data_IF_307938920301
#
_entry.id   IF_307938920301
#
_cell.length_a   1.000
_cell.length_b   1.000
_cell.length_c   1.000
_cell.angle_alpha   90.00
_cell.angle_beta   90.00
_cell.angle_gamma   90.00
#
_symmetry.space_group_name_H-M   'P 1'
#
loop_
_entity.id
_entity.type
_entity.pdbx_description
1 polymer ?
#
# COMPACT_ATOMS: atom_id res chain seq x y z
N UNK A 1 -2.72 -14.10 -19.71
CA UNK A 1 -2.08 -12.92 -19.30
C UNK A 1 -3.08 -11.21 -18.95
N UNK A 2 -3.71 -12.04 -17.54
CA UNK A 2 -4.68 -11.12 -17.19
C UNK A 2 -3.91 -9.33 -16.77
N UNK A 3 -4.58 -8.47 -17.54
CA UNK A 3 -4.12 -6.81 -16.44
C UNK A 3 -4.71 -6.58 -14.96
N UNK A 4 -4.45 -6.64 -14.22
CA UNK A 4 -4.88 -6.11 -12.85
C UNK A 4 -4.85 -4.92 -12.43
N UNK A 5 -5.02 -4.87 -11.23
CA UNK A 5 -5.04 -3.54 -10.57
C UNK A 5 -4.85 -3.71 -9.56
N UNK A 6 -3.98 -3.19 -8.41
CA UNK A 6 -3.81 -3.39 -7.06
C UNK A 6 -4.12 -2.12 -6.26
N UNK A 7 -4.42 -1.76 -4.64
CA UNK A 7 -4.40 -0.50 -4.04
C UNK A 7 -2.99 -0.87 -3.63
N UNK A 8 -1.99 0.01 -3.07
CA UNK A 8 -0.83 0.56 -2.66
C UNK A 8 -0.79 1.45 -2.04
N UNK A 9 -0.72 1.15 -0.88
CA UNK A 9 -0.30 2.61 0.18
C UNK A 9 1.24 2.20 0.68
N UNK A 10 1.77 4.13 0.81
CA UNK A 10 3.06 4.20 1.43
C UNK A 10 2.49 4.90 2.72
N UNK A 11 2.62 3.82 3.83
CA UNK A 11 2.42 4.51 5.37
C UNK A 11 3.26 5.62 6.23
N UNK A 12 3.03 6.23 6.87
CA UNK A 12 3.43 6.97 7.57
C UNK A 12 5.05 7.02 7.79
N UNK A 13 5.34 6.01 8.26
CA UNK A 13 6.99 5.65 8.61
C UNK A 13 7.99 5.65 7.10
N UNK A 14 7.11 5.21 6.05
CA UNK A 14 8.04 5.69 5.15
C UNK A 14 7.63 7.00 4.34
N UNK A 15 6.57 7.67 4.54
CA UNK A 15 6.36 9.12 4.36
C UNK A 15 7.27 10.21 4.48
N UNK A 16 7.22 9.83 5.99
CA UNK A 16 8.64 10.35 6.91
C UNK A 16 10.31 10.49 6.26
N UNK A 17 10.19 9.34 5.95
CA UNK A 17 11.55 8.85 5.79
C UNK A 17 11.86 9.96 4.50
N UNK A 18 10.77 10.25 3.72
CA UNK A 18 11.08 10.91 2.23
C UNK A 18 11.50 10.09 1.42
N UNK A 19 10.82 8.86 1.34
CA UNK A 19 11.33 7.51 0.25
C UNK A 19 10.25 7.26 -0.47
N UNK A 20 9.12 8.12 -1.06
CA UNK A 20 8.43 8.18 -1.93
C UNK A 20 9.04 7.75 -3.26
N UNK A 21 9.54 8.70 -4.13
CA UNK A 21 10.41 8.56 -5.13
C UNK A 21 11.16 7.42 -5.33
N UNK A 22 11.58 6.37 -4.26
CA UNK A 22 12.47 5.68 -4.37
C UNK A 22 11.24 4.38 -4.56
N UNK A 23 10.39 4.11 -3.69
CA UNK A 23 9.11 2.95 -3.89
C UNK A 23 8.39 3.12 -5.33
N UNK A 24 8.58 4.88 -5.61
CA UNK A 24 7.32 4.25 -6.65
C UNK A 24 8.45 3.96 -8.13
N UNK A 25 9.62 4.45 -8.08
CA UNK A 25 10.45 3.64 -8.97
C UNK A 25 10.77 2.59 -9.07
N UNK A 26 10.47 1.57 -8.10
CA UNK A 26 10.44 -0.03 -7.57
C UNK A 26 9.14 -0.34 -8.42
N UNK A 27 7.97 0.27 -8.67
CA UNK A 27 7.14 -0.39 -9.16
C UNK A 27 7.20 0.22 -10.65
N UNK A 28 7.44 1.37 -11.33
CA UNK A 28 7.77 1.36 -12.79
C UNK A 28 9.09 0.42 -13.13
N UNK A 29 10.11 0.41 -12.36
CA UNK A 29 10.67 -0.28 -12.91
C UNK A 29 10.37 -2.02 -13.33
N UNK A 30 9.44 -2.42 -12.16
CA UNK A 30 8.43 -3.68 -12.25
C UNK A 30 7.78 -3.80 -13.35
N UNK A 31 7.34 -2.93 -14.45
CA UNK A 31 6.00 -2.57 -15.02
C UNK A 31 5.02 -2.30 -14.68
N UNK A 32 4.47 -1.80 -13.49
CA UNK A 32 3.80 -1.42 -12.33
C UNK A 32 3.32 -0.17 -13.14
N UNK A 33 2.35 0.40 -13.55
CA UNK A 33 1.73 1.52 -13.94
C UNK A 33 1.17 2.31 -12.92
N UNK A 34 1.50 3.89 -12.24
CA UNK A 34 0.90 4.58 -11.82
C UNK A 34 -0.49 5.00 -12.16
N UNK A 35 -1.72 4.25 -11.91
CA UNK A 35 -3.05 4.76 -12.59
C UNK A 35 -3.76 5.65 -12.01
N UNK A 36 -3.73 5.90 -10.67
CA UNK A 36 -4.02 7.04 -9.37
C UNK A 36 -2.72 7.19 -8.17
N UNK A 37 -2.98 8.24 -8.23
CA UNK A 37 -1.98 8.80 -7.11
C UNK A 37 -2.56 9.86 -6.01
N UNK A 38 -2.76 9.97 -4.52
CA UNK A 38 -2.95 11.07 -3.70
C UNK A 38 -2.35 10.90 -2.21
N UNK A 39 -1.55 11.98 -1.99
CA UNK A 39 -1.40 12.08 -0.74
C UNK A 39 -2.74 12.58 0.07
N UNK A 40 -3.16 11.53 1.29
CA UNK A 40 -3.88 12.05 2.15
C UNK A 40 -3.46 12.16 3.56
N UNK A 41 -4.42 12.56 4.81
CA UNK A 41 -4.12 12.09 6.18
C UNK A 41 -5.46 11.74 6.33
N UNK A 42 -5.58 10.36 6.75
CA UNK A 42 -6.36 9.53 6.90
C UNK A 42 -7.03 10.24 8.50
N UNK A 43 -8.55 10.21 8.44
CA UNK A 43 -9.42 10.74 9.74
C UNK A 43 -9.01 8.97 10.55
N UNK A 44 -9.32 8.90 11.65
CA UNK A 44 -9.80 8.16 12.56
C UNK A 44 -10.81 6.94 11.96
N UNK A 45 -11.83 7.84 11.39
CA UNK A 45 -13.04 7.23 10.92
C UNK A 45 -12.62 6.51 9.67
N UNK A 46 -11.75 7.32 9.17
CA UNK A 46 -11.40 6.92 7.40
C UNK A 46 -10.75 5.14 7.88
N UNK A 47 -9.55 5.83 8.60
CA UNK A 47 -8.91 4.68 8.73
C UNK A 47 -9.46 3.11 9.81
N UNK A 48 -10.53 3.52 9.80
CA UNK A 48 -11.15 2.40 11.04
C UNK A 48 -12.29 1.80 10.29
N UNK A 49 -12.58 2.59 9.04
CA UNK A 49 -13.72 1.95 8.04
C UNK A 49 -12.53 1.33 6.73
N UNK A 50 -11.76 1.81 6.76
CA UNK A 50 -10.49 0.95 5.90
C UNK A 50 -10.07 -0.41 6.32
N UNK A 51 -9.86 -0.80 7.74
CA UNK A 51 -9.16 -1.78 8.02
C UNK A 51 -10.80 -2.12 8.98
N UNK A 52 -11.60 -2.32 8.64
CA UNK A 52 -13.04 -2.60 9.62
C UNK A 52 -12.37 -4.14 9.59
N UNK A 53 -12.33 -4.93 8.46
CA UNK A 53 -12.03 -6.18 8.34
C UNK A 53 -11.47 -6.76 9.60
N UNK A 54 -10.44 -6.19 10.39
CA UNK A 54 -9.42 -6.18 11.43
C UNK A 54 -10.06 -5.96 12.71
N UNK A 55 -11.20 -5.87 12.76
CA UNK A 55 -12.45 -4.61 14.01
C UNK A 55 -11.86 -5.24 15.09
N UNK A 56 -12.34 -6.67 15.32
CA UNK A 56 -12.14 -7.93 15.87
C UNK A 56 -10.86 -8.22 16.01
N UNK A 57 -9.36 -7.64 15.88
CA UNK A 57 -8.24 -8.25 16.27
C UNK A 57 -7.33 -7.66 17.23
N UNK A 58 -6.75 -7.55 18.29
CA UNK A 58 -6.09 -7.37 19.31
C UNK A 58 -5.34 -5.74 18.50
N UNK A 59 -4.45 -6.05 17.69
CA UNK A 59 -3.84 -4.87 16.61
C UNK A 59 -4.90 -4.15 15.77
N UNK A 60 -5.92 -3.96 15.82
CA UNK A 60 -6.68 -2.93 15.24
C UNK A 60 -6.68 -1.39 15.67
N UNK A 61 -6.40 -1.33 17.11
CA UNK A 61 -6.74 0.03 17.82
C UNK A 61 -5.31 0.41 17.30
N UNK A 62 -3.84 -0.30 17.44
CA UNK A 62 -2.70 0.30 17.39
C UNK A 62 -2.06 0.36 15.82
N UNK A 63 -2.81 0.10 15.14
CA UNK A 63 -2.78 0.06 13.51
C UNK A 63 -3.47 0.82 13.06
N UNK A 64 -4.73 1.35 13.55
CA UNK A 64 -5.30 2.92 13.10
C UNK A 64 -4.68 4.04 13.41
N UNK A 65 -4.30 3.93 15.17
CA UNK A 65 -3.34 5.06 15.77
C UNK A 65 -2.01 5.28 14.96
N UNK A 66 -1.59 4.00 14.54
CA UNK A 66 -0.31 4.25 13.34
C UNK A 66 -0.25 4.42 11.72
N UNK A 67 -1.38 4.49 11.43
CA UNK A 67 -2.16 4.86 10.26
C UNK A 67 -2.84 6.68 9.66
N UNK A 68 -3.04 7.04 11.00
CA UNK A 68 -3.47 8.29 11.31
C UNK A 68 -2.30 8.85 12.36
N UNK A 69 -1.37 8.88 11.88
CA UNK A 69 -0.27 9.58 13.09
C UNK A 69 0.60 10.30 12.07
N UNK A 70 0.24 10.33 10.56
CA UNK A 70 1.09 11.51 10.10
C UNK A 70 0.44 11.29 8.16
N UNK A 71 0.78 11.55 6.64
CA UNK A 71 0.64 11.44 5.74
C UNK A 71 0.72 10.38 5.23
N UNK A 72 -0.29 9.70 4.17
CA UNK A 72 -0.24 8.97 3.99
C UNK A 72 -0.40 8.70 2.23
N UNK A 73 0.72 8.00 1.53
CA UNK A 73 0.45 8.01 -0.33
C UNK A 73 -0.33 6.80 -0.70
N UNK A 74 -1.59 7.38 -1.25
CA UNK A 74 -1.91 5.82 -1.76
C UNK A 74 -2.24 5.99 -3.47
N UNK A 75 -2.16 4.85 -4.16
CA UNK A 75 -1.86 4.88 -5.62
C UNK A 75 -2.73 3.45 -5.79
N UNK A 76 -3.18 3.63 -7.24
CA UNK A 76 -3.54 2.61 -7.77
C UNK A 76 -2.56 2.11 -8.69
N UNK A 77 -2.16 0.49 -8.74
CA UNK A 77 -1.53 -0.30 -9.46
C UNK A 77 -2.02 -0.74 -10.47
N UNK A 78 -1.50 -0.91 -11.63
CA UNK A 78 -1.69 -1.87 -12.96
C UNK A 78 -0.53 -2.12 -13.63
N UNK A 79 -0.89 -3.49 -14.16
CA UNK A 79 -0.07 -4.46 -14.92
C UNK A 79 0.11 -5.52 -14.66
N UNK A 80 0.30 -6.26 -15.70
CA UNK A 80 0.28 -8.22 -15.76
C UNK A 80 0.58 -8.91 -14.18
N UNK A 81 -0.79 -9.66 -13.19
CA UNK A 81 0.02 -9.97 -12.35
C UNK A 81 0.22 -8.50 -11.24
N UNK A 82 -0.57 -7.50 -11.19
CA UNK A 82 -0.32 -6.45 -10.05
C UNK A 82 -0.36 -6.92 -8.95
N UNK A 83 -1.25 -7.84 -8.59
CA UNK A 83 -1.22 -8.18 -7.07
C UNK A 83 -0.22 -8.99 -6.67
N UNK A 84 0.28 -10.17 -6.95
CA UNK A 84 1.56 -11.01 -6.80
C UNK A 84 2.51 -10.31 -7.00
N UNK A 85 2.56 -9.17 -7.91
CA UNK A 85 4.00 -8.60 -8.35
C UNK A 85 4.32 -7.45 -7.44
N UNK A 86 3.41 -6.75 -6.64
CA UNK A 86 3.52 -5.83 -5.75
C UNK A 86 4.15 -6.43 -4.44
N UNK A 87 3.27 -7.69 -4.08
CA UNK A 87 3.59 -8.09 -3.00
C UNK A 87 5.01 -8.92 -2.79
N UNK A 88 5.28 -9.16 -4.19
CA UNK A 88 6.92 -9.71 -4.47
C UNK A 88 7.87 -8.66 -3.97
N UNK A 89 7.25 -7.23 -4.63
CA UNK A 89 8.58 -5.92 -4.44
C UNK A 89 8.15 -5.36 -3.00
N UNK A 90 6.87 -5.58 -2.37
CA UNK A 90 7.27 -5.33 -0.94
C UNK A 90 7.80 -6.35 0.41
N UNK A 91 7.98 -7.38 -0.09
CA UNK A 91 8.90 -8.37 0.61
C UNK A 91 8.10 -8.40 1.63
N UNK A 92 8.20 -9.71 2.74
CA UNK A 92 7.49 -10.17 4.29
C UNK A 92 7.28 -8.91 5.25
N UNK A 93 6.22 -9.44 6.06
CA UNK A 93 5.05 -8.45 7.04
C UNK A 93 6.83 -8.09 7.62
N UNK A 94 7.19 -8.70 8.07
CA UNK A 94 8.41 -8.80 8.67
C UNK A 94 9.48 -8.71 8.27
N UNK A 95 10.19 -7.60 8.11
CA UNK A 95 11.31 -6.64 7.55
C UNK A 95 12.33 -7.51 7.80
N UNK A 96 12.93 -8.08 9.06
CA UNK A 96 13.81 -9.24 9.15
C UNK A 96 14.19 -10.03 8.72
N UNK A 97 12.78 -10.42 8.31
CA UNK A 97 12.72 -11.79 7.50
C UNK A 97 12.47 -11.41 5.54
N UNK A 98 11.99 -10.48 5.56
CA UNK A 98 12.16 -10.00 3.88
C UNK A 98 13.49 -9.96 2.63
N UNK A 99 13.51 -10.48 1.91
CA UNK A 99 14.75 -10.97 0.90
C UNK A 99 15.34 -9.18 1.04
N UNK A 100 16.54 -9.44 0.59
CA UNK A 100 17.23 -8.11 0.36
C UNK A 100 16.74 -7.44 -0.88
N UNK A 101 16.68 -6.30 -1.26
CA UNK A 101 16.02 -5.67 -2.37
C UNK A 101 14.56 -5.38 -2.27
N UNK A 102 13.78 -6.12 -1.19
CA UNK A 102 12.55 -5.60 -1.10
C UNK A 102 12.24 -4.26 -0.18
N UNK A 103 10.97 -3.64 -0.88
CA UNK A 103 10.68 -2.72 -0.04
C UNK A 103 10.79 -2.49 1.55
N UNK A 104 10.39 -3.56 1.89
CA UNK A 104 10.21 -3.85 3.54
C UNK A 104 11.55 -4.06 3.98
N UNK A 105 12.46 -4.41 2.90
CA UNK A 105 13.86 -4.97 3.73
C UNK A 105 14.56 -3.72 3.51
N UNK A 106 14.46 -2.55 2.85
CA UNK A 106 15.25 -1.46 2.54
C UNK A 106 14.71 -0.43 3.33
N UNK A 107 13.10 -0.59 3.98
CA UNK A 107 12.36 0.86 4.34
C UNK A 107 12.09 0.97 5.55
N UNK A 108 11.24 -0.85 5.70
CA UNK A 108 10.76 -0.77 7.06
C UNK A 108 11.47 -1.17 8.30
N UNK A 109 11.18 -0.81 9.80
CA UNK A 109 11.48 -0.42 10.65
C UNK A 109 11.28 -1.68 11.43
N UNK A 110 9.76 -2.40 11.16
CA UNK A 110 9.54 -2.88 12.37
C UNK A 110 7.86 -3.96 11.52
N UNK A 111 7.50 -4.85 12.24
CA UNK A 111 6.54 -5.38 11.56
C UNK A 111 5.30 -4.51 11.89
N UNK A 112 5.31 -3.14 12.77
CA UNK A 112 3.89 -2.36 12.74
C UNK A 112 4.69 -1.21 12.12
N UNK A 113 5.40 -0.96 11.70
CA UNK A 113 5.78 0.39 10.86
C UNK A 113 6.67 -0.45 9.87
N UNK A 114 5.81 -1.07 8.37
CA UNK A 114 6.23 -1.97 7.86
C UNK A 114 6.39 -1.09 6.44
N UNK A 115 6.38 0.22 6.47
CA UNK A 115 6.46 0.59 5.29
C UNK A 115 5.52 0.93 4.19
N UNK A 116 4.48 -0.14 3.77
CA UNK A 116 3.37 -0.26 2.61
C UNK A 116 2.54 -1.02 2.68
N UNK A 117 1.34 -0.97 2.15
CA UNK A 117 0.58 -2.07 2.51
C UNK A 117 0.27 -2.21 0.68
N UNK A 118 -0.45 -3.48 0.45
CA UNK A 118 -0.47 -3.64 -0.96
C UNK A 118 -2.16 -4.96 -0.61
N UNK A 119 -2.98 -4.32 -1.64
CA UNK A 119 -4.27 -5.72 -1.64
C UNK A 119 -3.34 -7.25 -1.58
N UNK A 120 -4.72 -7.84 -1.28
CA UNK A 120 -4.30 -9.33 -0.94
C UNK A 120 -4.72 -10.14 -2.34
N UNK A 121 -5.79 -9.38 -2.72
CA UNK A 121 -6.56 -10.44 -3.99
C UNK A 121 -7.19 -9.59 -4.62
N UNK A 122 -7.99 -9.65 -5.87
CA UNK A 122 -8.53 -9.30 -6.74
C UNK A 122 -9.64 -8.35 -6.60
N UNK A 123 -10.66 -9.33 -5.10
CA UNK A 123 -12.13 -8.85 -5.00
C UNK A 123 -11.30 -7.53 -3.89
N UNK A 124 -10.65 -7.59 -2.56
CA UNK A 124 -9.71 -6.88 -2.32
C UNK A 124 -9.40 -5.66 -2.51
N UNK A 125 -8.29 -5.83 -3.67
CA UNK A 125 -8.60 -4.79 -4.49
C UNK A 125 -9.15 -3.49 -5.10
N UNK A 126 -9.81 -4.23 -5.70
CA UNK A 126 -11.70 -3.51 -6.07
C UNK A 126 -12.05 -2.94 -4.84
N UNK A 127 -12.34 -3.14 -3.88
CA UNK A 127 -12.84 -2.65 -2.89
C UNK A 127 -12.25 -1.27 -2.11
N UNK A 128 -10.68 -1.68 -2.11
CA UNK A 128 -10.23 -0.91 -1.23
C UNK A 128 -9.51 0.27 -2.55
N UNK A 129 -9.49 0.36 -3.84
CA UNK A 129 -9.55 1.21 -4.77
C UNK A 129 -10.25 2.22 -4.87
N UNK A 130 -11.83 1.31 -4.67
CA UNK A 130 -12.87 2.22 -5.05
C UNK A 130 -13.18 2.90 -3.32
N UNK A 131 -12.41 2.63 -2.62
CA UNK A 131 -12.51 3.47 -0.88
C UNK A 131 -11.70 4.79 -1.46
N UNK A 132 -10.76 4.92 -2.20
CA UNK A 132 -9.86 6.33 -2.33
C UNK A 132 -10.42 6.94 -3.65
N UNK A 133 -10.92 5.83 -4.36
CA UNK A 133 -10.95 6.95 -5.47
C UNK A 133 -11.65 6.02 -6.38
N UNK A 134 -12.77 7.27 -6.84
CA UNK A 134 -14.04 7.49 -7.64
C UNK A 134 -12.65 6.82 -9.07
N UNK A 135 -13.89 5.99 -9.46
CA UNK A 135 -13.59 5.38 -11.38
C UNK A 135 -12.90 6.83 -12.22
N UNK A 136 -13.61 7.77 -12.08
CA UNK A 136 -13.01 8.63 -12.67
C UNK A 136 -11.74 9.54 -12.83
N UNK A 137 -10.84 8.83 -11.34
CA UNK A 137 -9.70 9.23 -11.17
C UNK A 137 -9.15 8.31 -11.55
N UNK A 138 -9.12 7.51 -12.26
CA UNK A 138 -8.26 6.08 -11.93
C UNK A 138 -8.10 6.33 -13.59
N UNK A 139 -6.91 5.95 -14.24
CA UNK A 139 -6.42 6.13 -15.64
C UNK A 139 -5.23 5.19 -16.29
N UNK A 140 -6.72 4.08 -16.44
CA UNK A 140 -5.47 2.84 -17.63
C UNK A 140 -4.87 3.76 -18.68
N UNK A 141 -3.72 3.30 -18.83
CA UNK A 141 -2.77 4.25 -19.79
C UNK A 141 -1.20 3.30 -20.46
#
# INVERSE_FOLDING_TARGET
MAIERTLSIIKPDAVAKNVIGQIYTRFENAGLKIVASRMVHLSRADAEKFYAVHAARPFFKDLVEFMISGPVVVQALEGENAILKHRDLMGATDPKKAEKGTIRADFADSIDANAVHGSDGPETAAAEIAFFFPQVNVYSR
#
